data_IF_398906193821
#
_entry.id   IF_398906193821
#
_cell.length_a   1.000
_cell.length_b   1.000
_cell.length_c   1.000
_cell.angle_alpha   90.00
_cell.angle_beta   90.00
_cell.angle_gamma   90.00
#
_symmetry.space_group_name_H-M   'P 1'
#
loop_
_entity.id
_entity.type
_entity.pdbx_description
1 polymer ?
#
# COMPACT_ATOMS: atom_id res chain seq x y z
N UNK A 1 -25.00 24.49 -6.19
CA UNK A 1 -24.93 24.05 -4.42
C UNK A 1 -23.73 23.13 -3.76
N UNK A 2 -23.39 24.29 -2.95
CA UNK A 2 -22.24 23.82 -2.38
C UNK A 2 -22.71 22.22 -1.33
N UNK A 3 -22.43 20.90 -1.80
CA UNK A 3 -22.27 19.89 -1.30
C UNK A 3 -21.39 20.08 -0.18
N UNK A 4 -21.74 20.03 1.18
CA UNK A 4 -20.76 20.22 2.34
C UNK A 4 -20.06 19.04 2.39
N UNK A 5 -19.04 18.30 2.04
CA UNK A 5 -18.51 16.86 2.28
C UNK A 5 -18.67 16.98 3.53
N UNK A 6 -18.65 15.72 3.68
CA UNK A 6 -18.57 14.67 4.94
C UNK A 6 -17.85 15.01 5.59
N UNK A 7 -17.28 16.01 6.49
CA UNK A 7 -15.87 15.84 7.27
C UNK A 7 -15.78 14.69 7.82
N UNK A 8 -14.42 13.79 7.55
CA UNK A 8 -13.75 13.24 7.96
C UNK A 8 -12.61 13.55 8.84
N UNK A 9 -13.14 12.81 10.05
CA UNK A 9 -11.70 13.07 11.40
C UNK A 9 -10.01 12.52 10.14
N UNK A 10 -9.34 14.07 10.47
CA UNK A 10 -8.06 13.59 9.73
C UNK A 10 -7.87 14.22 8.41
N UNK A 11 -8.80 14.17 8.10
CA UNK A 11 -8.75 14.63 6.49
C UNK A 11 -8.94 16.01 6.56
N UNK A 12 -8.08 16.94 6.08
CA UNK A 12 -7.93 18.39 5.85
C UNK A 12 -7.73 18.89 4.20
N UNK A 13 -8.35 20.13 3.79
CA UNK A 13 -7.84 20.16 2.37
C UNK A 13 -6.40 20.27 2.34
N UNK A 14 -5.45 19.94 1.40
CA UNK A 14 -4.10 20.04 0.98
C UNK A 14 -4.33 20.78 -0.22
N UNK A 15 -3.20 21.80 -0.05
CA UNK A 15 -3.34 22.62 -1.63
C UNK A 15 -1.93 22.52 -1.74
N UNK A 16 -0.81 22.22 -0.70
CA UNK A 16 0.52 21.99 -1.20
C UNK A 16 0.74 20.85 -2.17
N UNK A 17 2.42 21.25 -2.65
CA UNK A 17 2.42 19.32 -3.99
C UNK A 17 2.95 18.77 -2.71
N UNK A 18 2.67 17.43 -3.94
CA UNK A 18 2.92 16.39 -2.89
C UNK A 18 4.48 15.66 -2.95
N UNK A 19 5.19 16.76 -3.27
CA UNK A 19 7.00 16.61 -2.99
C UNK A 19 7.28 17.74 -2.86
N UNK A 20 9.17 18.25 -2.76
CA UNK A 20 9.48 19.72 -2.21
C UNK A 20 9.57 19.63 -0.71
N UNK A 21 9.78 21.40 -0.43
CA UNK A 21 10.35 21.68 0.99
C UNK A 21 9.02 21.29 2.41
N UNK A 22 8.34 20.95 1.77
CA UNK A 22 7.36 20.82 2.95
C UNK A 22 7.37 18.96 3.33
N UNK A 23 7.78 18.15 2.10
CA UNK A 23 8.13 16.62 1.87
C UNK A 23 9.59 16.50 3.19
N UNK A 24 10.56 17.20 2.40
CA UNK A 24 11.83 17.37 3.36
C UNK A 24 11.57 17.65 4.63
N UNK A 25 10.63 18.80 4.83
CA UNK A 25 10.95 19.15 6.49
C UNK A 25 10.06 17.62 7.24
N UNK A 26 8.78 17.26 6.67
CA UNK A 26 8.37 16.21 6.92
C UNK A 26 9.31 14.92 7.35
N UNK A 27 10.59 14.61 6.20
CA UNK A 27 11.28 13.48 6.52
C UNK A 27 11.96 14.05 7.57
N UNK A 28 12.85 15.58 7.70
CA UNK A 28 13.46 15.67 8.34
C UNK A 28 13.25 15.62 9.86
N UNK A 29 11.70 15.76 10.43
CA UNK A 29 10.86 15.45 11.31
C UNK A 29 10.79 14.08 11.92
N UNK A 30 10.38 13.18 11.37
CA UNK A 30 10.73 11.87 10.93
C UNK A 30 12.03 11.04 11.66
N UNK A 31 13.11 11.33 10.67
CA UNK A 31 14.43 10.77 11.17
C UNK A 31 14.42 11.46 12.65
N UNK A 32 14.60 12.83 12.46
CA UNK A 32 14.93 13.26 14.31
C UNK A 32 14.10 12.54 15.20
N UNK A 33 12.90 12.53 15.12
CA UNK A 33 11.91 12.08 16.09
C UNK A 33 11.90 10.21 16.15
N UNK A 34 12.50 9.50 15.28
CA UNK A 34 12.20 7.91 15.17
C UNK A 34 13.65 7.32 15.10
N UNK A 35 14.71 7.83 14.64
CA UNK A 35 15.62 7.37 13.87
C UNK A 35 17.24 7.90 14.80
N UNK A 36 18.44 7.02 14.90
CA UNK A 36 19.28 7.56 15.71
C UNK A 36 19.83 8.86 13.97
N UNK A 37 20.19 9.93 14.22
CA UNK A 37 20.58 11.16 13.36
C UNK A 37 21.68 10.53 12.75
N UNK A 38 23.17 10.25 13.67
CA UNK A 38 24.11 9.50 12.74
C UNK A 38 24.06 7.98 12.15
N UNK A 39 23.03 7.33 11.85
CA UNK A 39 22.53 6.35 11.18
C UNK A 39 21.40 5.99 10.30
N UNK A 40 20.64 7.32 10.02
CA UNK A 40 19.67 7.69 9.07
C UNK A 40 20.20 7.38 7.86
N UNK A 41 21.44 8.94 7.10
CA UNK A 41 21.51 8.95 5.88
C UNK A 41 22.18 7.55 5.55
N UNK A 42 23.25 6.86 6.36
CA UNK A 42 23.67 5.52 5.54
C UNK A 42 22.29 4.37 5.35
N UNK A 43 21.42 4.53 6.39
CA UNK A 43 20.16 3.47 6.15
C UNK A 43 19.18 4.19 5.07
N UNK A 44 18.88 5.36 4.96
CA UNK A 44 18.02 6.08 3.90
C UNK A 44 18.36 5.83 2.39
N UNK A 45 20.38 6.18 2.66
CA UNK A 45 20.95 5.83 0.81
C UNK A 45 20.94 4.29 0.83
N UNK A 46 20.61 3.29 1.52
CA UNK A 46 20.61 1.51 1.08
C UNK A 46 19.14 1.58 0.35
N UNK A 47 18.20 2.39 1.05
CA UNK A 47 16.66 2.34 0.40
C UNK A 47 16.65 2.14 -1.35
N UNK A 48 16.22 1.17 -1.44
CA UNK A 48 15.90 0.74 -3.17
C UNK A 48 17.23 0.51 -3.63
N UNK A 49 18.34 0.20 -3.65
CA UNK A 49 19.66 -0.21 -3.91
C UNK A 49 19.72 -1.37 -4.47
N UNK A 50 20.74 -1.97 -5.19
CA UNK A 50 21.26 -2.85 -5.48
C UNK A 50 21.82 -3.97 -4.51
N UNK A 51 22.47 -3.12 -3.92
CA UNK A 51 23.08 -4.02 -2.25
C UNK A 51 22.26 -3.48 -0.93
N UNK A 52 21.38 -2.99 -1.20
CA UNK A 52 20.04 -2.40 -0.16
C UNK A 52 18.62 -3.01 0.22
N UNK A 53 18.26 -2.65 0.23
CA UNK A 53 16.51 -3.12 0.47
C UNK A 53 15.56 -2.04 -0.14
N UNK A 54 14.60 -3.05 -0.18
CA UNK A 54 13.58 -2.51 -0.93
C UNK A 54 12.63 -1.57 0.59
N UNK A 55 12.40 -0.53 -0.46
CA UNK A 55 10.87 0.43 0.82
C UNK A 55 9.90 -0.16 1.11
N UNK A 56 9.64 -0.28 2.40
CA UNK A 56 8.57 -1.13 2.58
C UNK A 56 7.38 0.03 2.46
N UNK A 57 7.12 0.99 2.04
CA UNK A 57 6.37 2.12 1.96
C UNK A 57 5.70 2.41 0.72
N UNK A 58 5.63 1.46 0.09
CA UNK A 58 4.79 1.53 -1.40
C UNK A 58 5.37 0.20 -2.23
N UNK A 59 4.17 0.03 -3.16
CA UNK A 59 4.83 -1.20 -3.86
C UNK A 59 5.13 -0.45 -5.30
N UNK A 60 5.46 0.68 -5.60
CA UNK A 60 5.91 0.86 -6.93
C UNK A 60 7.09 0.83 -7.57
N UNK A 61 7.85 0.07 -8.28
CA UNK A 61 8.32 -0.78 -9.21
C UNK A 61 9.66 0.41 -9.21
N UNK A 62 11.15 0.13 -8.47
CA UNK A 62 12.55 1.02 -9.45
C UNK A 62 12.73 0.89 -10.64
N UNK A 63 12.72 2.35 -11.10
CA UNK A 63 13.48 2.61 -12.33
C UNK A 63 14.98 1.77 -12.27
N UNK A 64 15.85 1.59 -13.34
CA UNK A 64 17.84 1.20 -13.81
C UNK A 64 17.95 2.11 -12.16
N UNK A 65 18.63 1.26 -11.95
CA UNK A 65 19.80 1.91 -10.70
C UNK A 65 20.62 2.86 -10.54
N UNK A 66 20.39 3.94 -11.34
CA UNK A 66 21.37 5.21 -11.86
C UNK A 66 21.09 6.28 -11.00
N UNK A 67 19.95 6.08 -9.57
CA UNK A 67 19.99 7.26 -8.98
C UNK A 67 20.32 6.78 -7.66
N UNK A 68 21.02 7.54 -6.91
CA UNK A 68 21.47 7.44 -5.55
C UNK A 68 20.21 7.71 -4.65
N UNK A 69 18.99 8.26 -4.97
CA UNK A 69 18.34 8.85 -4.56
C UNK A 69 16.58 8.07 -5.14
N UNK A 70 16.25 7.04 -4.10
CA UNK A 70 15.17 6.21 -4.35
C UNK A 70 13.94 6.29 -3.63
N UNK A 71 13.69 7.08 -2.61
CA UNK A 71 12.47 7.22 -1.97
C UNK A 71 11.83 7.99 -2.17
N UNK A 72 10.88 8.39 -1.45
CA UNK A 72 9.72 9.53 -1.66
C UNK A 72 9.86 9.88 -0.08
N UNK A 73 9.02 10.78 0.51
CA UNK A 73 8.55 11.34 1.96
C UNK A 73 7.86 9.86 2.74
N UNK A 74 7.03 9.42 1.68
CA UNK A 74 6.43 8.24 3.15
C UNK A 74 7.23 6.84 2.73
N UNK A 75 8.06 6.75 2.25
CA UNK A 75 8.96 5.60 1.76
C UNK A 75 10.22 6.18 3.06
N UNK A 76 10.49 7.28 2.98
CA UNK A 76 11.67 7.58 4.52
C UNK A 76 11.18 7.81 5.78
N UNK A 77 9.91 7.94 5.68
CA UNK A 77 9.03 7.98 7.01
C UNK A 77 8.81 6.12 7.26
N UNK A 78 8.50 5.63 6.70
CA UNK A 78 8.27 4.25 6.91
C UNK A 78 9.30 3.30 6.97
N UNK A 79 10.48 3.64 6.80
CA UNK A 79 11.91 2.99 6.72
C UNK A 79 12.24 3.64 8.33
N UNK A 80 12.42 5.18 9.01
CA UNK A 80 12.78 5.64 9.78
C UNK A 80 11.50 5.17 11.04
N UNK A 81 10.62 4.23 10.71
CA UNK A 81 9.25 4.05 11.58
C UNK A 81 9.59 2.20 12.33
N UNK A 82 10.02 1.63 11.07
CA UNK A 82 11.02 0.36 10.98
C UNK A 82 12.38 0.57 11.87
N UNK A 83 13.35 1.56 11.75
CA UNK A 83 14.82 1.87 12.06
C UNK A 83 14.59 2.51 13.47
N UNK A 84 13.12 2.56 14.17
CA UNK A 84 13.39 3.43 15.41
C UNK A 84 14.15 3.06 16.34
N UNK A 85 14.60 4.29 17.04
CA UNK A 85 15.82 3.67 18.32
C UNK A 85 15.01 3.58 19.74
N UNK A 86 13.72 3.98 19.27
CA UNK A 86 12.43 3.94 20.56
C UNK A 86 12.25 3.10 20.66
N UNK A 87 12.23 2.08 22.23
CA UNK A 87 12.36 0.99 22.61
C UNK A 87 10.49 0.73 23.80
N UNK A 88 9.64 0.27 23.85
CA UNK A 88 8.83 0.16 24.77
C UNK A 88 9.57 -1.00 25.93
N UNK A 89 9.46 -0.83 27.11
CA UNK A 89 10.39 -1.47 27.65
C UNK A 89 9.29 -2.27 28.91
N UNK A 90 9.15 -2.96 29.98
CA UNK A 90 8.94 -3.71 30.47
C UNK A 90 7.90 -3.13 31.76
N UNK A 91 8.31 -1.83 32.29
CA UNK A 91 8.27 -0.57 32.79
C UNK A 91 6.91 -0.11 32.36
N UNK A 92 7.23 0.51 31.15
CA UNK A 92 6.12 0.58 30.57
C UNK A 92 4.68 -0.16 30.20
N UNK A 93 4.96 -1.41 30.26
CA UNK A 93 3.73 -2.50 29.68
C UNK A 93 2.97 -2.36 31.14
N UNK A 94 4.24 -2.54 32.12
CA UNK A 94 3.07 -2.61 33.69
C UNK A 94 3.07 -1.67 33.96
N UNK A 95 3.22 -0.18 33.70
CA UNK A 95 2.54 1.16 33.74
C UNK A 95 0.81 1.16 33.49
N UNK A 96 0.91 0.69 32.06
CA UNK A 96 -0.34 0.92 30.64
C UNK A 96 -1.05 -0.31 30.46
N UNK A 97 -2.35 -0.13 31.05
CA UNK A 97 -3.62 -1.00 31.06
C UNK A 97 -3.63 -1.03 29.39
N UNK A 98 -3.88 -2.23 28.96
CA UNK A 98 -4.23 -2.83 27.66
C UNK A 98 -5.57 -1.38 27.56
N UNK A 99 -6.73 -1.57 28.11
CA UNK A 99 -7.25 -0.90 27.95
C UNK A 99 -7.47 0.98 27.61
N UNK A 100 -6.08 0.98 28.50
CA UNK A 100 -5.87 2.88 27.93
C UNK A 100 -5.05 2.79 26.80
N UNK A 101 -4.00 1.60 26.18
CA UNK A 101 -3.33 1.63 24.93
C UNK A 101 -4.71 1.81 24.00
N UNK A 102 -5.61 0.89 24.20
CA UNK A 102 -7.31 0.93 23.72
C UNK A 102 -7.63 2.34 23.08
N UNK A 103 -7.69 3.15 24.15
CA UNK A 103 -7.76 4.43 23.73
C UNK A 103 -7.00 5.79 22.94
N UNK A 104 -5.74 4.91 22.27
CA UNK A 104 -4.40 5.71 21.90
C UNK A 104 -5.20 5.92 20.54
N UNK A 105 -4.54 6.80 19.45
CA UNK A 105 -4.22 6.76 18.28
C UNK A 105 -3.42 6.05 17.74
N UNK A 106 -3.21 5.33 16.75
CA UNK A 106 -2.18 4.61 15.80
C UNK A 106 -0.77 5.05 16.09
N UNK A 107 -0.72 6.38 15.69
CA UNK A 107 -0.09 7.35 15.43
C UNK A 107 0.65 7.76 17.23
N UNK A 108 -0.06 7.50 18.24
CA UNK A 108 0.42 7.40 19.55
C UNK A 108 1.54 5.89 20.01
N UNK A 109 0.27 5.07 19.35
CA UNK A 109 0.70 3.66 19.85
C UNK A 109 2.11 3.39 19.16
N UNK A 110 2.53 3.23 17.80
CA UNK A 110 3.62 3.24 17.31
C UNK A 110 4.59 4.49 17.76
N UNK A 111 4.49 5.31 18.19
CA UNK A 111 5.51 6.62 19.54
C UNK A 111 6.50 6.01 20.30
N UNK A 112 5.25 4.87 21.14
CA UNK A 112 5.78 4.69 22.13
C UNK A 112 7.29 3.64 21.81
N UNK A 113 7.23 2.70 20.35
CA UNK A 113 8.54 2.60 19.96
C UNK A 113 8.60 0.96 19.58
N UNK A 114 9.26 0.51 19.14
CA UNK A 114 9.17 -1.47 19.01
C UNK A 114 9.32 -2.04 20.18
N UNK A 115 8.26 -3.25 20.36
CA UNK A 115 8.66 -4.40 20.86
C UNK A 115 9.67 -5.06 20.70
N UNK A 116 10.91 -5.37 21.81
CA UNK A 116 11.51 -6.15 21.85
C UNK A 116 11.07 -7.30 22.51
N UNK A 117 10.46 -7.77 23.09
CA UNK A 117 10.06 -9.01 23.67
C UNK A 117 8.85 -9.25 23.74
N UNK A 118 8.60 -11.25 23.09
CA UNK A 118 6.97 -11.65 23.40
C UNK A 118 6.52 -11.47 24.32
N UNK A 119 5.32 -10.79 24.13
CA UNK A 119 4.37 -10.53 25.29
C UNK A 119 3.49 -11.68 25.67
N UNK A 120 2.75 -11.56 26.80
CA UNK A 120 1.36 -12.15 27.17
C UNK A 120 1.08 -11.65 27.93
N UNK A 121 -0.64 -10.97 27.93
CA UNK A 121 -1.91 -10.86 28.67
C UNK A 121 -2.33 -10.82 29.20
N UNK A 122 -1.94 -10.25 30.60
CA UNK A 122 -2.70 -10.78 31.77
C UNK A 122 -3.72 -10.39 32.32
N UNK A 123 -4.85 -10.70 32.41
CA UNK A 123 -6.09 -10.20 32.40
C UNK A 123 -6.77 -9.60 34.37
N UNK A 124 -6.09 -10.11 34.76
CA UNK A 124 -5.93 -9.85 36.54
C UNK A 124 -5.29 -8.42 36.30
N UNK A 125 -4.52 -7.85 35.77
CA UNK A 125 -3.84 -6.48 35.74
C UNK A 125 -4.36 -5.71 34.81
N UNK A 126 -4.88 -6.16 33.82
CA UNK A 126 -5.63 -5.63 32.52
C UNK A 126 -3.74 -5.11 31.70
N UNK A 127 -2.80 -5.67 31.84
CA UNK A 127 -1.20 -5.62 31.64
C UNK A 127 -0.78 -6.55 30.66
N UNK A 128 -0.09 -6.08 29.70
CA UNK A 128 0.93 -7.14 28.98
C UNK A 128 2.52 -7.02 29.61
N UNK A 129 3.05 -8.52 29.54
CA UNK A 129 3.82 -8.92 30.58
C UNK A 129 4.86 -9.51 29.36
N UNK A 130 6.28 -9.36 29.47
CA UNK A 130 7.41 -9.71 28.64
C UNK A 130 7.07 -11.51 28.87
N UNK A 131 7.19 -12.60 28.11
CA UNK A 131 7.82 -13.48 28.57
C UNK A 131 8.58 -13.66 27.26
N UNK A 132 9.54 -15.28 27.56
CA UNK A 132 11.20 -15.24 27.21
C UNK A 132 10.36 -16.31 25.59
N UNK A 133 11.13 -16.42 24.52
CA UNK A 133 11.14 -17.17 23.46
C UNK A 133 10.15 -18.31 23.09
N UNK A 134 11.37 -19.11 24.05
CA UNK A 134 11.05 -20.49 24.65
C UNK A 134 9.19 -21.10 25.38
N UNK A 135 8.75 -19.78 25.91
CA UNK A 135 8.04 -20.09 26.89
C UNK A 135 6.85 -19.25 25.65
N UNK A 136 7.18 -18.67 25.05
CA UNK A 136 6.30 -18.26 23.70
C UNK A 136 5.79 -19.57 23.07
N UNK A 137 6.47 -20.22 21.72
CA UNK A 137 6.80 -20.77 21.40
C UNK A 137 5.95 -22.26 21.69
N UNK A 138 6.56 -22.77 23.24
CA UNK A 138 6.09 -23.65 23.92
C UNK A 138 4.73 -23.48 24.17
N UNK A 139 4.00 -22.88 24.47
CA UNK A 139 2.17 -22.27 24.15
C UNK A 139 1.79 -22.00 23.59
N UNK A 140 2.64 -21.31 21.97
CA UNK A 140 1.61 -21.26 20.74
C UNK A 140 1.52 -22.84 20.32
N UNK A 141 2.74 -23.65 20.96
CA UNK A 141 2.66 -25.45 20.22
C UNK A 141 1.29 -25.86 21.13
N UNK A 142 1.28 -25.96 22.03
CA UNK A 142 0.65 -26.64 22.98
C UNK A 142 -0.61 -26.50 22.34
N UNK A 143 -1.14 -24.74 22.21
CA UNK A 143 -2.81 -24.47 22.11
C UNK A 143 -2.95 -24.98 20.44
N UNK A 144 -1.78 -24.73 19.53
CA UNK A 144 -2.71 -25.36 18.18
C UNK A 144 -2.54 -27.00 18.29
N UNK A 145 -1.53 -27.66 18.71
CA UNK A 145 -1.70 -28.99 18.72
C UNK A 145 -2.98 -29.32 19.53
N UNK A 146 -3.77 -28.52 20.05
CA UNK A 146 -5.00 -29.27 20.76
C UNK A 146 -6.45 -28.67 19.29
N UNK A 147 -6.00 -27.55 18.73
CA UNK A 147 -7.00 -27.48 17.83
C UNK A 147 -7.20 -28.48 16.20
N UNK A 148 -8.27 -28.16 15.98
CA UNK A 148 -8.58 -28.91 14.67
C UNK A 148 -8.56 -27.72 13.43
N UNK A 149 -8.21 -28.43 12.46
CA UNK A 149 -7.07 -27.43 10.99
C UNK A 149 -8.13 -26.33 10.76
N UNK A 150 -9.96 -26.51 10.96
CA UNK A 150 -10.87 -25.57 10.78
C UNK A 150 -11.12 -24.62 11.83
N UNK A 151 -10.35 -24.93 12.89
CA UNK A 151 -10.69 -23.81 13.83
C UNK A 151 -9.46 -22.87 13.75
N UNK A 152 -8.47 -22.56 12.78
CA UNK A 152 -7.29 -22.02 13.23
C UNK A 152 -6.96 -21.07 11.56
N UNK A 153 -6.72 -19.83 11.50
CA UNK A 153 -6.64 -18.72 10.69
C UNK A 153 -5.19 -18.62 10.33
N UNK A 154 -4.22 -18.76 9.57
CA UNK A 154 -3.30 -18.03 9.08
C UNK A 154 -3.35 -17.03 8.37
N UNK A 155 -3.34 -15.69 9.36
CA UNK A 155 -3.18 -14.73 8.34
C UNK A 155 -1.59 -13.85 7.81
N UNK A 156 -1.53 -14.01 7.14
CA UNK A 156 -0.27 -13.32 6.35
C UNK A 156 -0.43 -11.77 5.85
N UNK A 157 1.01 -11.43 5.63
CA UNK A 157 1.13 -10.00 5.03
C UNK A 157 1.64 -9.90 4.22
N UNK A 158 1.49 -8.96 2.77
CA UNK A 158 2.24 -8.40 1.65
C UNK A 158 3.48 -7.65 1.86
N UNK A 159 3.86 -7.19 2.78
CA UNK A 159 5.03 -7.25 3.95
C UNK A 159 6.14 -8.35 4.52
N UNK A 160 5.65 -9.32 4.32
CA UNK A 160 6.18 -10.69 5.06
C UNK A 160 7.24 -10.69 3.82
N UNK A 161 8.52 -11.47 3.59
CA UNK A 161 9.29 -11.94 2.96
C UNK A 161 8.36 -13.18 1.73
N UNK A 162 9.20 -13.43 0.48
CA UNK A 162 8.08 -14.68 0.20
C UNK A 162 9.07 -15.32 0.41
N UNK A 163 10.12 -15.71 1.27
CA UNK A 163 9.90 -17.18 1.61
C UNK A 163 9.52 -17.36 3.25
N UNK A 164 9.59 -16.66 3.98
CA UNK A 164 8.86 -16.39 5.10
C UNK A 164 7.36 -16.78 4.65
N UNK A 165 6.69 -16.24 3.96
CA UNK A 165 5.40 -16.69 4.09
C UNK A 165 5.21 -18.33 2.82
N UNK A 166 5.95 -18.74 2.07
CA UNK A 166 6.00 -19.82 1.62
C UNK A 166 6.58 -20.95 2.98
N UNK A 167 7.16 -20.72 4.04
CA UNK A 167 7.17 -21.58 4.80
C UNK A 167 5.67 -21.12 6.07
N UNK A 168 5.17 -19.98 6.48
CA UNK A 168 4.65 -19.70 6.75
C UNK A 168 3.08 -21.06 6.47
N UNK A 169 2.53 -20.67 4.86
CA UNK A 169 2.25 -21.57 4.47
C UNK A 169 2.22 -22.91 4.42
N UNK A 170 3.26 -23.58 4.17
CA UNK A 170 3.48 -24.65 4.28
C UNK A 170 3.08 -25.33 5.50
N UNK A 171 3.34 -24.66 6.72
CA UNK A 171 3.16 -24.92 8.74
C UNK A 171 1.33 -24.55 8.03
N UNK A 172 0.83 -24.29 7.73
CA UNK A 172 -0.72 -24.18 7.58
C UNK A 172 -1.25 -25.11 7.14
N UNK A 173 -0.67 -26.08 6.08
CA UNK A 173 -1.16 -26.58 4.91
C UNK A 173 -0.79 -28.37 5.89
N UNK A 174 0.39 -28.05 6.69
CA UNK A 174 0.52 -29.53 7.35
C UNK A 174 -0.18 -29.88 8.26
N UNK A 175 -0.75 -28.78 8.96
CA UNK A 175 -1.61 -28.71 9.92
C UNK A 175 -3.20 -29.13 9.38
N UNK A 176 -3.13 -29.27 8.54
CA UNK A 176 -3.88 -30.11 7.07
C UNK A 176 -5.50 -28.47 7.12
N UNK A 177 -4.64 -26.97 7.51
CA UNK A 177 -5.77 -26.15 7.04
C UNK A 177 -5.62 -25.42 5.46
N UNK A 178 -6.52 -24.48 4.74
CA UNK A 178 -6.26 -23.84 3.40
C UNK A 178 -6.64 -22.49 4.06
N UNK A 179 -7.12 -22.29 5.34
CA UNK A 179 -7.64 -21.12 6.04
C UNK A 179 -6.21 -19.63 6.49
N UNK A 180 -5.95 -19.40 5.13
CA UNK A 180 -4.75 -18.46 5.43
C UNK A 180 -4.99 -17.31 4.13
N UNK A 181 -5.69 -16.57 4.85
CA UNK A 181 -6.22 -15.21 4.38
C UNK A 181 -4.78 -14.33 3.99
N UNK A 182 -5.11 -13.79 3.33
CA UNK A 182 -3.55 -12.35 3.39
C UNK A 182 -4.40 -10.81 2.88
N UNK A 183 -3.31 -9.62 3.72
CA UNK A 183 -3.93 -8.91 3.12
C UNK A 183 -4.19 -8.56 1.98
N UNK A 184 -3.17 -9.09 0.69
CA UNK A 184 -4.12 -8.84 -0.60
C UNK A 184 -5.70 -9.02 -1.16
N UNK A 185 -5.69 -9.95 0.02
CA UNK A 185 -7.13 -10.41 -0.14
C UNK A 185 -8.46 -8.95 0.01
N UNK A 186 -8.08 -7.97 0.87
CA UNK A 186 -8.66 -7.23 1.35
C UNK A 186 -8.93 -6.01 0.50
N UNK A 187 -7.45 -5.72 -0.90
CA UNK A 187 -6.83 -4.85 -1.95
C UNK A 187 -7.44 -5.58 -3.35
N UNK A 188 -6.80 -6.82 -3.57
CA UNK A 188 -6.70 -7.39 -4.68
C UNK A 188 -7.61 -8.27 -4.97
N UNK A 189 -8.26 -9.01 -4.19
CA UNK A 189 -9.53 -9.92 -4.39
C UNK A 189 -10.84 -9.90 -5.48
N UNK A 190 -10.78 -8.36 -5.48
CA UNK A 190 -11.90 -7.96 -6.31
C UNK A 190 -10.84 -7.73 -8.20
N UNK A 191 -9.73 -7.12 -7.98
CA UNK A 191 -9.13 -7.60 -9.15
C UNK A 191 -8.31 -9.21 -9.72
N UNK A 192 -8.16 -9.95 -9.01
CA UNK A 192 -7.84 -11.93 -8.84
C UNK A 192 -8.92 -12.62 -9.56
N UNK A 193 -10.61 -11.89 -9.56
CA UNK A 193 -11.58 -12.50 -9.72
C UNK A 193 -11.92 -11.87 -11.40
N UNK A 194 -11.25 -10.71 -11.08
CA UNK A 194 -11.97 -10.05 -12.58
C UNK A 194 -10.90 -9.98 -13.72
N UNK A 195 -9.53 -9.86 -13.28
CA UNK A 195 -8.56 -9.36 -14.68
C UNK A 195 -8.53 -10.61 -15.26
N UNK A 196 -8.65 -12.19 -14.85
CA UNK A 196 -8.07 -13.41 -15.03
C UNK A 196 -9.29 -13.34 -16.30
N UNK A 197 -10.80 -13.21 -15.99
CA UNK A 197 -11.86 -13.48 -17.00
C UNK A 197 -11.85 -11.97 -18.67
N UNK A 198 -10.86 -10.71 -18.16
CA UNK A 198 -10.79 -10.16 -19.43
C UNK A 198 -9.28 -10.32 -19.52
N UNK A 199 -8.70 -10.58 -19.39
CA UNK A 199 -6.97 -11.09 -19.93
C UNK A 199 -5.99 -11.76 -19.50
N UNK A 200 -6.71 -13.02 -19.04
CA UNK A 200 -6.44 -14.31 -18.25
C UNK A 200 -5.18 -14.20 -17.41
N UNK A 201 -4.99 -12.93 -16.70
CA UNK A 201 -3.85 -12.61 -15.87
C UNK A 201 -4.63 -12.01 -14.58
N UNK A 202 -4.38 -12.50 -13.19
CA UNK A 202 -5.00 -11.00 -12.30
C UNK A 202 -3.69 -10.43 -11.85
N UNK A 203 -3.18 -10.10 -12.70
CA UNK A 203 -1.51 -9.08 -12.20
C UNK A 203 -1.62 -8.28 -13.17
N UNK A 204 -0.91 -7.29 -12.89
CA UNK A 204 -0.30 -6.09 -13.79
C UNK A 204 0.50 -6.56 -14.78
N UNK A 205 0.19 -5.87 -16.19
CA UNK A 205 0.81 -6.66 -17.46
C UNK A 205 1.74 -5.93 -18.37
N UNK A 206 2.21 -4.29 -17.60
CA UNK A 206 3.05 -3.58 -17.80
C UNK A 206 3.96 -3.19 -16.93
N UNK A 207 4.94 -2.93 -17.35
CA UNK A 207 6.49 -2.41 -17.05
C UNK A 207 6.48 -0.88 -17.05
N UNK A 208 7.48 -0.83 -16.12
CA UNK A 208 8.13 0.70 -15.89
C UNK A 208 8.52 1.94 -17.63
N UNK A 209 8.93 0.68 -18.62
CA UNK A 209 9.44 0.69 -19.81
C UNK A 209 8.57 1.23 -20.79
N UNK A 210 7.03 0.93 -20.44
CA UNK A 210 6.34 1.29 -21.08
C UNK A 210 5.32 2.70 -20.75
N UNK A 211 5.58 3.38 -19.52
CA UNK A 211 5.52 4.89 -19.32
C UNK A 211 6.53 5.75 -20.39
N UNK A 212 7.38 5.26 -20.29
CA UNK A 212 8.40 5.75 -21.81
C UNK A 212 8.08 5.62 -23.23
N UNK A 213 7.03 4.73 -23.50
CA UNK A 213 6.21 4.98 -24.76
C UNK A 213 4.91 5.54 -25.16
N UNK A 214 4.34 5.80 -23.61
CA UNK A 214 2.92 5.88 -23.60
C UNK A 214 2.39 7.03 -23.98
N UNK A 215 1.70 7.38 -24.72
CA UNK A 215 0.99 8.84 -25.08
C UNK A 215 0.22 9.53 -23.75
N UNK A 216 -1.23 8.44 -23.56
CA UNK A 216 -1.73 8.72 -22.32
C UNK A 216 -1.96 7.64 -21.02
N UNK A 217 -1.93 8.66 -20.18
CA UNK A 217 -2.57 7.08 -19.08
C UNK A 217 -3.74 7.61 -18.34
N UNK A 218 -4.45 7.06 -17.53
CA UNK A 218 -5.83 6.84 -17.22
C UNK A 218 -6.03 6.54 -16.00
N UNK A 219 -5.83 7.51 -14.96
CA UNK A 219 -5.88 6.73 -13.79
C UNK A 219 -7.18 7.06 -12.79
N UNK A 220 -7.69 5.67 -12.84
CA UNK A 220 -9.50 5.48 -11.89
C UNK A 220 -9.04 5.09 -10.61
N UNK A 221 -9.89 5.67 -10.02
CA UNK A 221 -9.62 4.84 -8.05
C UNK A 221 -8.05 5.17 -7.57
N UNK A 222 -7.19 5.78 -8.37
CA UNK A 222 -6.24 5.70 -7.84
C UNK A 222 -5.65 7.19 -7.50
N UNK A 223 -4.68 7.52 -6.22
CA UNK A 223 -4.50 8.43 -5.69
C UNK A 223 -2.53 8.52 -5.69
N UNK A 224 -1.74 8.53 -6.81
CA UNK A 224 -0.43 8.46 -6.75
C UNK A 224 0.44 9.25 -6.38
N UNK A 225 -0.36 10.54 -6.00
CA UNK A 225 0.14 11.93 -4.82
C UNK A 225 0.49 11.49 -3.58
N UNK A 226 -0.28 10.30 -2.83
CA UNK A 226 -0.06 10.31 -2.00
C UNK A 226 0.45 8.23 -1.70
N UNK A 227 -0.49 7.84 -2.34
CA UNK A 227 -0.44 6.38 -2.36
C UNK A 227 1.19 5.93 -2.90
N UNK A 228 1.75 6.11 -4.40
CA UNK A 228 2.59 6.20 -4.69
C UNK A 228 3.47 7.42 -5.36
N UNK A 229 4.23 8.26 -4.46
CA UNK A 229 4.40 9.16 -4.62
C UNK A 229 5.48 9.36 -5.58
N UNK A 230 6.38 7.97 -5.66
CA UNK A 230 7.61 7.76 -6.60
C UNK A 230 6.74 7.63 -8.27
N UNK A 231 5.84 7.24 -8.32
CA UNK A 231 5.24 7.27 -9.87
C UNK A 231 5.24 8.80 -9.98
N UNK A 232 4.74 9.85 -9.44
CA UNK A 232 4.70 11.32 -9.94
C UNK A 232 6.05 11.71 -10.71
N UNK A 233 7.16 11.20 -10.76
CA UNK A 233 8.07 11.28 -11.48
C UNK A 233 8.05 10.82 -12.93
N UNK A 234 7.74 9.81 -12.84
CA UNK A 234 7.68 9.46 -14.10
C UNK A 234 6.03 9.91 -14.89
N UNK A 235 5.20 10.06 -13.99
CA UNK A 235 3.79 11.08 -15.28
C UNK A 235 4.23 12.23 -15.10
N UNK A 236 5.65 13.15 -14.66
CA UNK A 236 6.00 14.08 -15.00
C UNK A 236 6.73 13.70 -16.46
N UNK A 237 7.64 13.11 -16.10
CA UNK A 237 8.43 12.65 -17.56
C UNK A 237 7.17 12.46 -18.90
N UNK A 238 6.19 12.12 -18.61
CA UNK A 238 5.31 11.75 -19.42
C UNK A 238 4.50 13.18 -19.90
N UNK A 239 4.55 13.81 -18.81
CA UNK A 239 3.51 14.77 -19.23
C UNK A 239 4.65 15.93 -20.16
N UNK A 240 5.63 16.39 -19.29
CA UNK A 240 6.71 17.16 -20.14
C UNK A 240 6.82 16.49 -21.97
N UNK A 241 6.74 14.87 -22.05
CA UNK A 241 6.60 14.94 -23.55
C UNK A 241 5.69 15.15 -24.63
N UNK A 242 4.36 15.67 -23.88
CA UNK A 242 3.72 16.25 -24.71
C UNK A 242 2.16 14.69 -24.39
N UNK A 243 2.83 13.60 -23.48
CA UNK A 243 1.68 13.21 -23.27
C UNK A 243 0.74 13.28 -21.99
N UNK A 244 -0.80 13.36 -22.68
CA UNK A 244 -1.77 13.66 -21.59
C UNK A 244 -2.12 12.74 -19.87
N UNK A 245 -1.70 12.73 -18.80
CA UNK A 245 -2.50 12.48 -17.99
C UNK A 245 -4.23 13.36 -17.56
N UNK A 246 -4.70 11.90 -17.69
CA UNK A 246 -6.30 11.94 -17.30
C UNK A 246 -6.62 11.79 -15.95
N UNK A 247 -6.77 12.47 -14.75
CA UNK A 247 -7.18 11.27 -13.83
C UNK A 247 -8.70 12.06 -13.22
N UNK A 248 -9.73 10.83 -14.25
CA UNK A 248 -10.98 10.95 -13.12
C UNK A 248 -10.97 10.67 -11.47
N UNK A 249 -10.83 11.44 -10.72
CA UNK A 249 -10.89 11.31 -9.31
C UNK A 249 -12.39 11.78 -8.68
N UNK A 250 -12.95 10.88 -8.30
CA UNK A 250 -13.92 11.05 -7.28
C UNK A 250 -14.08 12.05 -6.47
N UNK A 251 -12.85 12.48 -5.26
CA UNK A 251 -12.30 13.44 -4.82
C UNK A 251 -11.06 14.41 -5.17
N UNK A 252 -10.91 15.79 -5.29
CA UNK A 252 -9.89 16.14 -4.92
C UNK A 252 -9.22 16.19 -3.39
N UNK A 253 -8.50 15.12 -3.32
CA UNK A 253 -7.50 14.81 -2.60
C UNK A 253 -5.71 15.16 -2.55
N UNK A 254 -5.11 15.42 -1.46
CA UNK A 254 -4.41 15.93 -1.30
C UNK A 254 -2.91 15.74 -2.70
N UNK A 255 -2.10 16.08 -2.92
CA UNK A 255 -1.30 15.86 -3.47
C UNK A 255 -1.39 15.73 -5.19
N UNK A 256 -2.55 15.06 -5.46
CA UNK A 256 -2.83 15.06 -7.47
C UNK A 256 -3.22 16.46 -8.43
N UNK A 257 -3.43 18.04 -7.87
CA UNK A 257 -4.17 18.85 -8.24
C UNK A 257 -3.27 19.51 -9.18
N UNK A 258 -2.08 19.34 -9.26
CA UNK A 258 -1.05 20.03 -10.20
C UNK A 258 -0.73 19.01 -11.35
N UNK A 259 -1.22 17.81 -11.40
CA UNK A 259 -0.71 17.09 -12.64
C UNK A 259 -2.01 16.35 -13.53
N UNK A 260 -3.45 16.68 -12.58
CA UNK A 260 -4.46 16.39 -13.45
C UNK A 260 -4.89 17.70 -14.29
N UNK A 261 -5.37 16.76 -15.56
CA UNK A 261 -6.80 17.23 -16.66
C UNK A 261 -7.62 17.00 -15.86
N UNK A 262 -8.50 17.46 -15.49
CA UNK A 262 -9.75 17.18 -14.99
C UNK A 262 -11.08 16.64 -15.96
N UNK A 263 -11.31 15.54 -15.43
CA UNK A 263 -12.26 14.78 -16.58
C UNK A 263 -14.14 15.40 -16.22
N UNK A 264 -14.44 15.89 -17.23
CA UNK A 264 -15.54 16.15 -16.80
C UNK A 264 -16.66 14.94 -15.57
N UNK A 265 -17.07 15.73 -14.74
CA UNK A 265 -18.80 14.96 -13.99
C UNK A 265 -19.93 15.52 -14.73
N UNK A 266 -20.52 14.21 -14.43
CA UNK A 266 -22.06 14.45 -15.08
C UNK A 266 -22.39 15.12 -13.74
N UNK A 267 -24.17 15.86 -13.50
CA UNK A 267 -25.31 16.42 -12.88
C UNK A 267 -25.26 15.61 -11.22
N UNK A 268 -25.36 14.45 -10.97
CA UNK A 268 -25.18 14.10 -10.04
C UNK A 268 -23.66 13.49 -9.09
N UNK A 269 -22.99 13.70 -9.97
CA UNK A 269 -21.27 13.40 -9.00
C UNK A 269 -21.09 11.73 -8.86
N UNK A 270 -21.70 11.20 -9.62
CA UNK A 270 -21.45 9.55 -10.05
C UNK A 270 -20.18 9.56 -10.92
N UNK A 271 -19.16 8.78 -11.03
CA UNK A 271 -18.34 8.16 -12.15
C UNK A 271 -19.53 7.43 -12.97
N UNK A 272 -20.08 8.03 -14.09
CA UNK A 272 -20.47 7.52 -15.21
C UNK A 272 -19.27 6.98 -15.95
N UNK A 273 -19.05 5.67 -15.56
CA UNK A 273 -18.34 4.56 -16.27
C UNK A 273 -20.19 3.76 -16.47
N UNK A 274 -20.87 3.70 -16.25
CA UNK A 274 -21.98 3.06 -17.18
C UNK A 274 -21.31 2.45 -18.45
N UNK A 275 -21.90 1.25 -18.65
CA UNK A 275 -21.51 0.63 -20.13
C UNK A 275 -22.10 1.49 -21.46
N UNK A 276 -22.56 2.35 -21.26
CA UNK A 276 -22.79 3.66 -22.91
C UNK A 276 -21.63 4.35 -23.06
N UNK A 277 -20.65 3.97 -21.81
CA UNK A 277 -18.86 4.44 -22.46
C UNK A 277 -17.71 4.19 -23.07
N UNK A 278 -18.06 2.69 -23.42
CA UNK A 278 -17.48 2.10 -24.32
C UNK A 278 -17.46 2.94 -25.65
N UNK A 279 -18.22 3.76 -25.71
CA UNK A 279 -18.47 4.95 -26.81
C UNK A 279 -17.53 6.11 -27.07
N UNK A 280 -16.20 5.82 -25.60
CA UNK A 280 -14.61 6.98 -25.68
C UNK A 280 -14.24 6.57 -27.13
N UNK A 281 -14.29 5.77 -27.93
CA UNK A 281 -14.08 5.46 -29.17
C UNK A 281 -15.30 5.66 -29.93
N UNK A 282 -15.81 6.98 -30.37
CA UNK A 282 -16.80 7.38 -31.02
C UNK A 282 -16.56 6.28 -32.18
N UNK A 283 -18.01 6.54 -32.80
CA UNK A 283 -17.90 5.66 -33.80
C UNK A 283 -17.16 5.96 -35.82
N UNK A 284 -16.33 6.54 -34.97
CA UNK A 284 -15.55 6.56 -36.44
C UNK A 284 -14.48 6.20 -36.24
N UNK A 285 -14.16 4.79 -36.92
CA UNK A 285 -13.86 3.55 -37.61
C UNK A 285 -12.50 3.30 -36.80
N UNK A 286 -12.27 3.83 -35.69
CA UNK A 286 -10.83 3.32 -34.73
C UNK A 286 -10.81 2.53 -33.66
N UNK A 287 -11.52 1.15 -34.25
CA UNK A 287 -11.18 -0.03 -33.45
C UNK A 287 -9.58 -0.34 -34.08
N UNK A 288 -8.87 -0.91 -33.85
CA UNK A 288 -7.54 -1.69 -34.70
C UNK A 288 -9.00 -2.99 -34.94
N UNK A 289 -9.41 -3.34 -36.22
CA UNK A 289 -10.38 -4.49 -35.76
C UNK A 289 -9.13 -5.04 -36.42
N UNK A 290 -8.36 -5.50 -36.52
CA UNK A 290 -6.98 -6.55 -36.63
C UNK A 290 -6.70 -7.12 -35.46
N UNK A 291 -6.85 -6.53 -34.60
CA UNK A 291 -6.44 -7.04 -32.99
C UNK A 291 -7.70 -7.46 -32.34
N UNK A 292 -8.74 -7.02 -32.47
CA UNK A 292 -10.02 -7.23 -31.65
C UNK A 292 -9.97 -8.71 -32.64
N UNK A 293 -10.34 -9.04 -33.89
CA UNK A 293 -10.14 -10.54 -34.74
C UNK A 293 -9.27 -11.48 -34.25
N UNK A 294 -8.28 -11.35 -33.95
CA UNK A 294 -7.53 -12.18 -34.24
C UNK A 294 -6.46 -12.41 -32.33
N UNK A 295 -7.06 -11.39 -31.40
CA UNK A 295 -7.04 -11.65 -29.65
C UNK A 295 -8.10 -11.76 -28.74
N UNK A 296 -9.22 -10.51 -29.13
CA UNK A 296 -10.33 -11.07 -28.52
C UNK A 296 -10.78 -11.96 -28.81
N UNK A 297 -11.24 -12.96 -27.76
CA UNK A 297 -12.62 -13.82 -28.58
C UNK A 297 -14.09 -13.05 -28.04
N UNK A 298 -14.84 -13.09 -29.46
CA UNK A 298 -16.11 -12.12 -29.53
C UNK A 298 -16.69 -12.79 -28.60
N UNK A 299 -17.44 -11.85 -27.30
CA UNK A 299 -18.50 -12.48 -27.03
C UNK A 299 -20.06 -12.48 -28.03
N UNK A 300 -19.52 -13.84 -28.71
CA UNK A 300 -20.69 -14.34 -29.17
C UNK A 300 -21.91 -14.76 -28.11
N UNK A 301 -23.20 -14.02 -28.65
CA UNK A 301 -24.40 -14.00 -27.52
C UNK A 301 -24.40 -15.56 -27.11
N UNK A 302 -24.58 -16.18 -26.32
CA UNK A 302 -24.92 -17.17 -25.73
C UNK A 302 -26.29 -16.83 -24.86
N UNK A 303 -27.48 -17.18 -25.36
CA UNK A 303 -29.28 -16.81 -24.52
C UNK A 303 -29.58 -15.73 -23.92
#
# INVERSE_FOLDING_TARGET
MNKKRRAVPGVHPYDGPAGGWGALKATAIAVRTQMDALDAPATLLRTNQPDGFDCPGCAWPDKEHKSTFQFCENGAKAVTWEATSKRVTAEFLAANTVSSLLAKSDFELEGYGRLTDPLVYDRASDTLRPVSWERAFARIGEIVSRLQPDEVEFYTSGRASNEAAYLFQLYARELGTNNFPDCSNMCHEATSVGLPQSIGIGKGTVSLDDFDQTELVISIGHNPGTNHPRMMGTLHELSRRGGADNCPQSAKRAGAGAFCRPAERDRNGDLQLNQHRLDLFPGQGRRRRRGAEGHCQGAAADG
#
